data_IF_833472157860
#
_entry.id   IF_833472157860
#
_cell.length_a   1.000
_cell.length_b   1.000
_cell.length_c   1.000
_cell.angle_alpha   90.00
_cell.angle_beta   90.00
_cell.angle_gamma   90.00
#
_symmetry.space_group_name_H-M   'P 1'
#
loop_
_entity.id
_entity.type
_entity.pdbx_description
1 polymer ?
#
# COMPACT_ATOMS: atom_id res chain seq x y z
N UNK A 1 22.29 26.02 -21.91
CA UNK A 1 22.28 26.41 -20.65
C UNK A 1 23.95 25.35 -20.01
N UNK A 2 24.13 25.79 -18.79
CA UNK A 2 25.77 25.31 -18.49
C UNK A 2 25.51 23.69 -17.59
N UNK A 3 26.42 23.11 -17.40
CA UNK A 3 26.94 21.99 -16.67
C UNK A 3 27.37 23.16 -15.28
N UNK A 4 26.65 22.11 -14.68
CA UNK A 4 27.27 23.21 -13.00
C UNK A 4 28.57 22.20 -12.27
N UNK A 5 29.20 21.13 -13.24
CA UNK A 5 30.30 20.34 -13.11
C UNK A 5 31.62 20.81 -13.34
N UNK A 6 31.23 21.51 -15.05
CA UNK A 6 32.70 21.07 -15.80
C UNK A 6 32.16 22.48 -16.64
N UNK A 7 31.31 23.63 -16.49
CA UNK A 7 31.05 24.32 -16.93
C UNK A 7 30.43 24.42 -18.39
N UNK A 8 30.70 23.51 -18.90
CA UNK A 8 29.98 23.02 -20.49
C UNK A 8 29.02 23.62 -20.93
N UNK A 9 28.80 24.02 -22.28
CA UNK A 9 27.57 24.35 -22.88
C UNK A 9 26.53 23.25 -23.14
N UNK A 10 25.40 23.23 -22.64
CA UNK A 10 24.17 22.16 -23.44
C UNK A 10 23.27 22.96 -24.37
N UNK A 11 23.21 22.63 -25.49
CA UNK A 11 22.48 22.78 -26.63
C UNK A 11 21.36 22.25 -26.53
N UNK A 12 20.07 23.20 -26.24
CA UNK A 12 18.60 21.93 -26.72
C UNK A 12 17.93 22.92 -27.83
N UNK A 13 16.97 22.69 -28.43
CA UNK A 13 16.62 22.79 -29.79
C UNK A 13 15.32 22.27 -29.44
N UNK A 14 13.77 22.96 -29.52
CA UNK A 14 12.30 22.26 -29.27
C UNK A 14 12.30 22.68 -31.17
N UNK A 15 11.39 21.03 -31.32
CA UNK A 15 11.04 20.67 -32.02
C UNK A 15 9.60 20.92 -32.37
N UNK A 16 9.10 21.83 -33.18
CA UNK A 16 7.30 22.05 -33.03
C UNK A 16 6.76 20.69 -33.73
N UNK A 17 7.34 20.14 -34.45
CA UNK A 17 6.31 18.92 -34.96
C UNK A 17 5.93 17.86 -33.89
N UNK A 18 7.11 17.55 -33.30
CA UNK A 18 6.66 16.32 -32.39
C UNK A 18 6.65 17.22 -30.98
N UNK A 19 6.60 18.11 -30.54
CA UNK A 19 6.72 18.55 -29.36
C UNK A 19 7.67 17.95 -28.42
N UNK A 20 8.68 18.04 -28.66
CA UNK A 20 9.90 16.98 -28.16
C UNK A 20 11.10 18.07 -28.00
N UNK A 21 12.14 18.11 -26.89
CA UNK A 21 13.38 18.97 -27.02
C UNK A 21 14.39 17.67 -27.41
N UNK A 22 14.51 18.25 -28.41
CA UNK A 22 16.18 17.81 -28.81
C UNK A 22 17.49 18.54 -27.92
N UNK A 23 18.64 17.16 -27.77
CA UNK A 23 19.70 17.66 -27.10
C UNK A 23 20.85 17.54 -28.41
N UNK A 24 21.17 18.77 -28.55
CA UNK A 24 22.28 18.75 -29.94
C UNK A 24 24.07 18.37 -29.61
N UNK A 25 24.54 19.27 -28.19
CA UNK A 25 25.32 19.10 -28.28
C UNK A 25 25.72 19.20 -26.05
N UNK A 26 26.21 18.60 -25.73
CA UNK A 26 26.66 18.85 -24.36
C UNK A 26 26.15 17.82 -23.27
N UNK A 27 25.19 17.49 -23.62
CA UNK A 27 24.58 16.01 -22.36
C UNK A 27 23.86 14.82 -23.43
N UNK A 28 23.16 13.80 -22.83
CA UNK A 28 22.96 12.69 -23.40
C UNK A 28 21.49 12.95 -22.75
N UNK A 29 20.33 12.33 -23.65
CA UNK A 29 18.66 11.94 -22.56
C UNK A 29 18.77 10.62 -22.33
N UNK A 30 18.49 10.81 -21.16
CA UNK A 30 18.38 9.32 -20.20
C UNK A 30 16.92 9.09 -20.49
N UNK A 31 16.41 8.21 -21.08
CA UNK A 31 15.10 7.71 -21.43
C UNK A 31 15.12 6.71 -20.72
N UNK A 32 14.17 7.00 -19.43
CA UNK A 32 13.69 5.69 -17.87
C UNK A 32 12.02 5.42 -18.95
N UNK A 33 11.50 4.31 -19.50
CA UNK A 33 10.51 3.99 -20.08
C UNK A 33 10.15 3.60 -18.21
N UNK A 34 8.92 3.71 -18.17
CA UNK A 34 7.96 2.97 -16.42
C UNK A 34 8.00 1.98 -17.19
N UNK A 35 8.82 1.03 -16.21
CA UNK A 35 9.02 -0.82 -16.05
C UNK A 35 7.56 -0.67 -14.73
N UNK A 36 6.54 -1.09 -14.91
CA UNK A 36 5.82 -1.97 -14.17
C UNK A 36 6.07 -2.72 -13.00
N UNK A 37 6.86 -3.31 -13.33
CA UNK A 37 8.16 -4.45 -12.72
C UNK A 37 8.85 -3.52 -11.65
N UNK A 38 9.47 -2.76 -12.37
CA UNK A 38 10.18 -2.10 -11.12
C UNK A 38 9.43 -0.70 -10.22
N UNK A 39 8.24 -0.37 -10.33
CA UNK A 39 7.12 -0.25 -9.80
C UNK A 39 6.94 -0.32 -8.86
N UNK A 40 6.78 -1.88 -8.60
CA UNK A 40 5.98 -2.61 -7.46
C UNK A 40 4.41 -2.19 -7.63
N UNK A 41 3.64 -2.10 -9.14
CA UNK A 41 2.68 -1.61 -9.03
C UNK A 41 1.75 -2.19 -9.99
N UNK A 42 0.38 -2.89 -9.42
CA UNK A 42 -0.62 -3.89 -9.95
C UNK A 42 -1.15 -3.72 -11.65
N UNK A 43 -0.29 -4.72 -12.53
CA UNK A 43 -0.13 -4.69 -13.88
C UNK A 43 -2.02 -4.78 -13.95
N UNK A 44 -2.73 -3.90 -14.59
CA UNK A 44 -4.35 -4.63 -15.02
C UNK A 44 -4.49 -5.48 -15.81
N UNK A 45 -4.52 -6.51 -15.81
CA UNK A 45 -4.65 -7.73 -16.55
C UNK A 45 -5.75 -7.07 -18.12
N UNK A 46 -4.62 -6.37 -18.84
CA UNK A 46 -5.46 -5.55 -19.60
C UNK A 46 -5.80 -6.26 -21.11
N UNK A 47 -5.04 -7.37 -21.76
CA UNK A 47 -5.29 -7.48 -22.89
C UNK A 47 -6.31 -8.86 -23.43
N UNK A 48 -6.37 -9.85 -22.88
CA UNK A 48 -7.69 -10.58 -22.32
C UNK A 48 -8.69 -10.23 -22.44
N UNK A 49 -9.16 -9.40 -20.86
CA UNK A 49 -10.08 -9.30 -20.47
C UNK A 49 -11.50 -7.87 -21.44
N UNK A 50 -10.08 -6.96 -21.76
CA UNK A 50 -10.50 -5.77 -22.82
C UNK A 50 -11.27 -7.06 -23.98
N UNK A 51 -10.70 -7.72 -24.82
CA UNK A 51 -11.26 -8.25 -25.85
C UNK A 51 -12.60 -8.68 -25.63
N UNK A 52 -12.68 -9.00 -24.62
CA UNK A 52 -13.82 -9.71 -24.18
C UNK A 52 -14.98 -8.27 -23.66
N UNK A 53 -14.74 -7.62 -23.16
CA UNK A 53 -15.33 -6.42 -22.71
C UNK A 53 -16.00 -5.69 -24.46
N UNK A 54 -15.27 -5.66 -25.39
CA UNK A 54 -16.24 -5.63 -26.62
C UNK A 54 -17.59 -6.03 -26.93
N UNK A 55 -17.46 -7.58 -26.68
CA UNK A 55 -18.75 -8.15 -26.89
C UNK A 55 -20.04 -7.56 -25.44
N UNK A 56 -21.26 -6.77 -26.28
CA UNK A 56 -22.19 -6.24 -25.64
C UNK A 56 -23.06 -7.01 -24.11
N UNK A 57 -22.68 -8.01 -24.71
CA UNK A 57 -23.19 -8.98 -23.60
C UNK A 57 -22.74 -9.38 -22.32
N UNK A 58 -21.41 -9.57 -22.65
CA UNK A 58 -20.11 -10.15 -21.71
C UNK A 58 -20.28 -8.63 -20.57
N UNK A 59 -20.15 -7.37 -21.29
CA UNK A 59 -20.10 -6.20 -20.70
C UNK A 59 -21.34 -6.11 -19.83
N UNK A 60 -22.65 -6.54 -20.06
CA UNK A 60 -23.75 -6.41 -19.30
C UNK A 60 -24.09 -6.63 -18.21
N UNK A 61 -23.37 -8.29 -18.38
CA UNK A 61 -23.47 -9.44 -17.03
C UNK A 61 -22.77 -8.94 -16.08
N UNK A 62 -21.39 -8.59 -16.63
CA UNK A 62 -20.01 -8.04 -15.39
C UNK A 62 -20.33 -6.70 -14.49
N UNK A 63 -21.16 -5.81 -15.49
CA UNK A 63 -21.63 -4.59 -15.17
C UNK A 63 -22.54 -4.72 -13.81
N UNK A 64 -23.47 -5.51 -14.22
CA UNK A 64 -23.97 -6.09 -12.85
C UNK A 64 -24.15 -6.92 -12.18
N UNK A 65 -22.88 -7.71 -12.06
CA UNK A 65 -22.18 -8.40 -10.81
C UNK A 65 -21.20 -7.66 -10.26
N UNK A 66 -20.76 -6.31 -10.77
CA UNK A 66 -19.60 -5.24 -10.35
C UNK A 66 -20.99 -4.23 -9.44
N UNK A 67 -21.68 -4.07 -9.98
CA UNK A 67 -22.86 -3.32 -9.10
C UNK A 67 -23.41 -4.15 -7.59
N UNK A 68 -24.00 -5.54 -7.77
CA UNK A 68 -23.90 -6.75 -6.57
C UNK A 68 -22.92 -6.75 -5.66
N UNK A 69 -21.24 -6.73 -6.56
CA UNK A 69 -20.72 -7.15 -5.68
C UNK A 69 -20.03 -5.07 -4.42
N UNK A 70 -20.54 -4.21 -5.09
CA UNK A 70 -20.44 -2.63 -4.49
C UNK A 70 -21.63 -2.50 -3.39
N UNK A 71 -22.41 -2.87 -4.07
CA UNK A 71 -23.72 -2.66 -3.00
C UNK A 71 -23.92 -4.42 -1.84
N UNK A 72 -23.31 -5.20 -1.92
CA UNK A 72 -22.77 -6.06 -0.84
C UNK A 72 -21.54 -5.39 -0.06
N UNK A 73 -20.79 -5.06 -0.32
CA UNK A 73 -19.11 -4.26 0.19
C UNK A 73 -19.74 -2.63 0.77
N UNK A 74 -20.58 -1.82 0.52
CA UNK A 74 -21.70 -0.95 0.88
C UNK A 74 -21.53 -1.00 2.50
N UNK A 75 -22.57 -1.65 3.12
CA UNK A 75 -22.69 -1.97 4.29
C UNK A 75 -21.67 -2.16 5.61
N UNK A 76 -20.34 -2.65 4.80
CA UNK A 76 -19.27 -3.22 5.66
C UNK A 76 -18.50 -1.55 5.49
N UNK A 77 -17.98 -1.14 4.63
CA UNK A 77 -17.53 0.00 4.10
C UNK A 77 -18.15 0.99 4.74
N UNK A 78 -19.31 0.93 5.24
CA UNK A 78 -19.98 2.54 6.06
C UNK A 78 -19.88 2.01 7.28
N UNK A 79 -19.80 1.04 8.07
CA UNK A 79 -19.51 0.46 9.59
C UNK A 79 -18.09 0.53 9.18
N UNK A 80 -16.96 0.53 8.62
CA UNK A 80 -15.42 0.80 9.09
C UNK A 80 -15.16 2.18 9.04
N UNK A 81 -15.93 2.76 8.06
CA UNK A 81 -15.78 4.80 8.45
C UNK A 81 -16.81 5.07 9.57
N UNK A 82 -17.39 4.99 9.88
CA UNK A 82 -18.16 4.98 11.21
C UNK A 82 -17.28 5.07 12.22
N UNK A 83 -16.52 3.36 12.71
CA UNK A 83 -15.73 3.21 13.46
C UNK A 83 -14.49 3.70 13.52
N UNK A 84 -13.86 4.17 12.32
CA UNK A 84 -12.81 4.72 12.13
C UNK A 84 -12.99 6.32 12.37
N UNK A 85 -13.29 7.04 11.61
CA UNK A 85 -14.37 8.50 11.38
C UNK A 85 -14.72 8.89 12.96
N UNK A 86 -15.45 8.51 13.74
CA UNK A 86 -16.55 9.15 14.47
C UNK A 86 -16.28 8.25 15.93
N UNK A 87 -15.54 7.02 16.12
CA UNK A 87 -15.17 6.72 17.80
C UNK A 87 -13.61 6.27 17.42
N UNK A 88 -12.53 6.29 16.65
CA UNK A 88 -11.50 6.22 17.05
C UNK A 88 -10.59 7.76 17.04
N UNK A 89 -11.04 8.27 15.61
CA UNK A 89 -10.06 9.51 15.04
C UNK A 89 -10.54 10.78 16.14
N UNK A 90 -12.14 10.81 16.33
CA UNK A 90 -12.57 11.80 17.46
C UNK A 90 -12.15 11.80 18.62
N UNK A 91 -11.19 10.99 19.36
CA UNK A 91 -10.28 11.03 20.88
C UNK A 91 -9.41 10.09 20.85
N UNK A 92 -8.60 10.06 19.55
CA UNK A 92 -7.07 9.40 19.80
C UNK A 92 -6.08 9.22 21.05
N UNK A 93 -5.97 10.01 21.39
CA UNK A 93 -5.64 10.55 22.64
C UNK A 93 -6.27 9.92 24.18
N UNK A 94 -6.94 9.79 24.26
CA UNK A 94 -7.68 8.82 25.47
C UNK A 94 -7.73 7.42 25.51
N UNK A 95 -7.64 6.94 24.32
CA UNK A 95 -8.11 5.72 23.59
C UNK A 95 -6.34 5.21 23.34
N UNK A 96 -5.47 5.49 23.16
CA UNK A 96 -3.90 5.40 23.15
C UNK A 96 -3.57 5.44 24.51
N UNK A 97 -3.81 6.63 25.49
CA UNK A 97 -3.67 6.81 26.97
C UNK A 97 -4.00 5.16 27.80
N UNK A 98 -5.46 5.02 27.62
CA UNK A 98 -5.77 3.88 28.35
C UNK A 98 -5.18 2.85 27.44
N UNK A 99 -4.46 2.34 26.64
CA UNK A 99 -4.05 1.34 25.83
C UNK A 99 -2.72 1.29 26.22
N UNK A 100 -1.72 1.90 26.50
CA UNK A 100 -0.69 1.99 26.60
C UNK A 100 -0.28 1.38 28.33
N UNK A 101 -1.14 1.15 29.26
CA UNK A 101 -0.91 0.47 30.10
C UNK A 101 -0.74 -0.75 29.75
N UNK A 102 -1.60 -1.02 29.35
CA UNK A 102 -2.42 -2.77 28.68
C UNK A 102 -1.07 -3.25 28.28
N UNK A 103 -0.62 -2.37 27.12
CA UNK A 103 0.38 -3.11 26.37
C UNK A 103 1.61 -2.82 27.02
N UNK A 104 2.37 -2.29 28.12
CA UNK A 104 3.32 -2.03 29.02
C UNK A 104 3.11 -3.24 29.78
N UNK A 105 2.57 -3.84 30.36
CA UNK A 105 1.60 -4.98 31.37
C UNK A 105 2.11 -6.26 30.47
N UNK A 106 1.33 -6.13 29.28
CA UNK A 106 1.39 -7.52 28.34
C UNK A 106 3.03 -7.87 27.72
N UNK A 107 3.92 -6.18 27.40
CA UNK A 107 5.41 -7.04 27.68
C UNK A 107 5.91 -7.17 28.28
N UNK A 108 5.91 -6.98 29.66
CA UNK A 108 6.45 -7.01 30.88
C UNK A 108 6.09 -8.74 30.87
N UNK A 109 5.02 -9.14 30.86
CA UNK A 109 4.22 -10.37 31.34
C UNK A 109 5.19 -11.24 30.41
N UNK A 110 5.15 -10.87 28.65
CA UNK A 110 5.68 -11.42 27.62
C UNK A 110 7.83 -11.86 28.13
N UNK A 111 7.93 -10.98 28.55
CA UNK A 111 9.47 -10.27 28.68
C UNK A 111 9.81 -11.84 29.71
N UNK A 112 8.95 -11.74 31.01
CA UNK A 112 9.07 -12.37 31.71
C UNK A 112 9.20 -14.33 31.26
N UNK A 113 7.79 -14.41 30.81
CA UNK A 113 7.51 -15.62 30.30
C UNK A 113 8.72 -16.57 29.36
N UNK A 114 9.47 -15.58 28.17
CA UNK A 114 10.22 -15.69 27.20
C UNK A 114 11.75 -16.07 28.28
N UNK A 115 12.06 -15.14 29.34
CA UNK A 115 13.17 -15.34 30.59
C UNK A 115 12.83 -16.66 30.82
N UNK A 116 11.70 -17.11 31.48
CA UNK A 116 11.13 -18.37 32.52
C UNK A 116 11.47 -19.35 31.02
N UNK A 117 11.44 -19.40 29.64
CA UNK A 117 11.27 -20.34 28.57
C UNK A 117 12.80 -20.46 28.36
N UNK A 118 13.55 -19.12 28.53
CA UNK A 118 15.28 -19.92 27.82
C UNK A 118 15.81 -20.53 28.93
N UNK A 119 15.29 -19.85 30.77
CA UNK A 119 15.65 -20.62 31.88
C UNK A 119 15.55 -22.21 31.72
N UNK A 120 14.71 -22.60 30.97
CA UNK A 120 14.20 -24.24 30.74
C UNK A 120 14.76 -24.69 29.40
N UNK A 121 15.52 -23.85 28.57
CA UNK A 121 15.98 -24.31 27.47
C UNK A 121 15.31 -24.67 26.01
N UNK A 122 14.37 -23.67 26.62
CA UNK A 122 12.95 -23.76 25.22
C UNK A 122 13.16 -22.37 24.60
N UNK A 123 13.60 -22.72 22.90
CA UNK A 123 13.30 -21.76 22.12
C UNK A 123 12.05 -21.31 21.56
N UNK A 124 10.67 -21.32 22.72
CA UNK A 124 9.77 -21.36 22.31
C UNK A 124 9.28 -20.73 23.50
N UNK A 125 8.36 -19.74 23.14
CA UNK A 125 7.51 -18.86 23.90
C UNK A 125 6.09 -19.57 24.75
N UNK A 126 6.76 -20.10 26.31
CA UNK A 126 6.04 -20.51 26.63
C UNK A 126 4.57 -19.85 27.91
N UNK A 127 3.84 -20.32 27.05
CA UNK A 127 1.85 -19.67 27.56
C UNK A 127 1.56 -20.55 28.42
N UNK A 128 1.16 -19.81 29.41
CA UNK A 128 0.27 -20.99 30.46
C UNK A 128 -1.23 -20.99 29.68
N UNK A 129 -1.06 -22.05 29.56
CA UNK A 129 -2.83 -22.58 29.09
C UNK A 129 -3.86 -22.24 30.27
N UNK A 130 -4.48 -20.84 29.63
CA UNK A 130 -5.62 -20.49 30.45
C UNK A 130 -6.53 -21.54 30.13
N UNK A 131 -7.14 -22.50 31.48
CA UNK A 131 -8.19 -22.72 31.71
C UNK A 131 -9.28 -22.04 31.91
N UNK A 132 -10.28 -21.90 30.39
CA UNK A 132 -11.44 -21.02 30.36
C UNK A 132 -12.10 -21.59 32.04
N UNK A 133 -12.51 -21.20 32.79
CA UNK A 133 -13.81 -21.33 33.38
C UNK A 133 -15.31 -21.04 32.36
N UNK A 134 -15.87 -21.91 32.64
CA UNK A 134 -17.06 -22.00 32.30
C UNK A 134 -17.97 -20.59 32.45
#
# INVERSE_FOLDING_TARGET
MKSACCQHEIVIQTDPKNCEYLVISGAQKKVEEFDTEDAETMVLPVDEQRSKLADPFYRLEHEEEDLKKKKEAEPLLVRLQRVSSDARHFDDYSINKSLRPKLRSQKKRVAEEEVAARKMGLGIRSVRRRYGGC
#
